data_IF_800246839587
#
_entry.id   IF_800246839587
#
_cell.length_a   1.000
_cell.length_b   1.000
_cell.length_c   1.000
_cell.angle_alpha   90.00
_cell.angle_beta   90.00
_cell.angle_gamma   90.00
#
_symmetry.space_group_name_H-M   'P 1'
#
loop_
_entity.id
_entity.type
_entity.pdbx_description
1 polymer ?
#
# COMPACT_ATOMS: atom_id res chain seq x y z
N UNK A 1 5.09 46.64 -36.38
CA UNK A 1 6.03 45.19 -35.90
C UNK A 1 6.09 44.62 -34.35
N UNK A 2 4.77 43.97 -33.76
CA UNK A 2 4.86 43.90 -32.92
C UNK A 2 5.36 42.34 -31.92
N UNK A 3 6.34 42.12 -31.55
CA UNK A 3 6.78 40.60 -30.58
C UNK A 3 6.20 40.39 -29.75
N UNK A 4 5.36 39.64 -29.77
CA UNK A 4 5.09 38.83 -28.66
C UNK A 4 5.55 37.98 -28.05
N UNK A 5 5.88 38.35 -26.42
CA UNK A 5 6.82 37.16 -25.89
C UNK A 5 5.53 36.22 -25.62
N UNK A 6 6.28 34.90 -25.30
CA UNK A 6 5.40 34.01 -24.82
C UNK A 6 5.91 33.88 -23.29
N UNK A 7 4.87 33.82 -22.40
CA UNK A 7 4.98 33.46 -21.64
C UNK A 7 5.11 31.94 -21.00
N UNK A 8 6.41 31.59 -20.67
CA UNK A 8 6.44 30.60 -19.75
C UNK A 8 5.77 30.54 -18.60
N UNK A 9 4.54 29.47 -18.85
CA UNK A 9 4.45 28.77 -17.45
C UNK A 9 5.51 28.15 -16.57
N UNK A 10 5.07 28.86 -14.98
CA UNK A 10 6.24 28.28 -14.04
C UNK A 10 6.19 26.90 -13.98
N UNK A 11 6.97 26.15 -14.48
CA UNK A 11 7.27 24.48 -14.08
C UNK A 11 6.94 24.00 -12.71
N UNK A 12 5.74 23.16 -12.26
CA UNK A 12 5.44 23.02 -10.81
C UNK A 12 6.53 22.23 -10.44
N UNK A 13 7.18 22.59 -9.51
CA UNK A 13 8.47 21.93 -8.36
C UNK A 13 7.94 20.61 -8.21
N UNK A 14 8.60 19.53 -8.57
CA UNK A 14 8.45 18.08 -8.51
C UNK A 14 8.08 18.00 -6.50
N UNK A 15 7.18 17.65 -5.86
CA UNK A 15 7.15 17.00 -4.19
C UNK A 15 7.74 15.66 -4.27
N UNK A 16 8.91 15.50 -4.91
CA UNK A 16 9.64 14.01 -3.87
C UNK A 16 10.63 14.73 -2.25
N UNK A 17 10.00 14.21 -1.72
CA UNK A 17 10.92 13.99 -0.65
C UNK A 17 10.32 14.54 0.90
N UNK A 18 9.11 14.85 0.87
CA UNK A 18 8.18 15.59 1.88
C UNK A 18 6.81 14.83 1.92
N UNK A 19 6.59 13.55 1.62
CA UNK A 19 5.35 12.65 1.85
C UNK A 19 4.60 12.61 2.94
N UNK A 20 5.46 12.38 4.31
CA UNK A 20 5.05 12.06 5.92
C UNK A 20 4.58 13.23 6.30
N UNK A 21 4.62 14.43 6.19
CA UNK A 21 4.24 15.47 7.10
C UNK A 21 2.68 16.52 6.46
N UNK A 22 1.99 15.66 5.59
CA UNK A 22 0.61 16.00 4.53
C UNK A 22 -0.66 15.57 4.71
N UNK A 23 -0.69 14.48 4.94
CA UNK A 23 -2.04 14.25 5.17
C UNK A 23 -2.96 13.90 6.63
N UNK A 24 -2.92 15.52 6.83
CA UNK A 24 -3.67 15.94 7.78
C UNK A 24 -5.58 15.51 7.38
N UNK A 25 -5.92 14.76 8.53
CA UNK A 25 -6.91 14.07 8.07
C UNK A 25 -8.07 15.16 8.37
N UNK A 26 -7.82 16.03 8.98
CA UNK A 26 -8.33 17.33 9.17
C UNK A 26 -8.73 17.88 7.92
N UNK A 27 -8.25 18.03 6.47
CA UNK A 27 -8.15 18.92 5.32
C UNK A 27 -9.45 17.70 4.73
N UNK A 28 -10.60 18.09 4.41
CA UNK A 28 -11.74 17.48 4.03
C UNK A 28 -11.47 16.47 2.67
N UNK A 29 -10.25 16.32 2.21
CA UNK A 29 -10.27 15.93 1.08
C UNK A 29 -8.87 15.04 0.98
N UNK A 30 -8.62 13.89 1.76
CA UNK A 30 -7.93 12.78 1.91
C UNK A 30 -8.81 11.47 2.13
N UNK A 31 -8.78 10.65 0.99
CA UNK A 31 -9.60 9.53 1.54
C UNK A 31 -8.53 8.28 1.52
N UNK A 32 -8.32 7.65 2.44
CA UNK A 32 -7.04 6.37 3.13
C UNK A 32 -7.79 5.34 2.14
N UNK A 33 -6.82 4.56 1.56
CA UNK A 33 -6.90 2.69 1.18
C UNK A 33 -5.77 2.08 1.31
N UNK A 34 -5.50 2.04 2.83
CA UNK A 34 -4.78 0.68 3.24
C UNK A 34 -4.94 -0.62 2.24
N UNK A 35 -3.70 -0.74 1.66
CA UNK A 35 -3.72 -2.32 1.22
C UNK A 35 -3.80 -3.53 2.17
N UNK A 36 -4.23 -4.53 1.84
CA UNK A 36 -3.98 -6.18 2.90
C UNK A 36 -3.02 -5.96 3.66
N UNK A 37 -1.82 -5.72 3.38
CA UNK A 37 -0.73 -5.99 4.11
C UNK A 37 -0.66 -4.96 5.66
N UNK A 38 -1.07 -3.64 5.63
CA UNK A 38 -1.46 -2.54 6.91
C UNK A 38 -2.82 -2.89 7.57
N UNK A 39 -3.78 -3.86 6.28
CA UNK A 39 -4.93 -4.26 7.55
C UNK A 39 -4.19 -5.25 8.63
N UNK A 40 -3.42 -5.98 7.66
CA UNK A 40 -2.80 -7.09 9.35
C UNK A 40 -2.01 -6.19 9.84
N UNK A 41 -1.19 -5.21 9.99
CA UNK A 41 -0.52 -4.50 10.93
C UNK A 41 -1.62 -3.88 12.20
N UNK A 42 -2.58 -2.90 11.88
CA UNK A 42 -3.93 -2.62 12.40
C UNK A 42 -4.22 -4.03 13.29
N UNK A 43 -4.55 -5.16 13.28
CA UNK A 43 -5.89 -5.88 13.85
C UNK A 43 -4.72 -6.68 14.26
N UNK A 44 -3.41 -6.66 13.94
CA UNK A 44 -2.36 -7.77 14.66
C UNK A 44 -1.52 -7.69 15.17
N UNK A 45 -0.31 -6.91 14.59
CA UNK A 45 0.81 -6.45 15.09
C UNK A 45 0.38 -5.62 15.94
N UNK A 46 -0.68 -4.79 16.06
CA UNK A 46 -0.77 -4.20 17.55
C UNK A 46 -1.03 -5.34 18.69
N UNK A 47 -1.66 -6.08 18.64
CA UNK A 47 -2.18 -7.12 20.04
C UNK A 47 -1.08 -8.45 19.90
N UNK A 48 -0.46 -8.30 19.06
CA UNK A 48 1.04 -8.80 19.47
C UNK A 48 2.45 -7.90 19.82
N UNK A 49 2.28 -6.61 19.42
CA UNK A 49 3.11 -5.62 19.64
C UNK A 49 2.60 -5.21 21.39
N UNK A 50 1.15 -5.46 22.04
CA UNK A 50 0.71 -5.56 23.24
C UNK A 50 1.02 -6.43 23.94
N UNK A 51 1.42 -7.68 23.65
CA UNK A 51 1.37 -9.11 24.25
C UNK A 51 3.06 -9.28 24.57
N UNK A 52 3.93 -8.85 23.75
CA UNK A 52 5.08 -8.76 23.70
C UNK A 52 5.99 -7.73 24.44
N UNK A 53 5.11 -6.72 24.14
CA UNK A 53 6.22 -5.30 24.91
C UNK A 53 5.99 -5.23 26.38
N UNK A 54 4.87 -6.33 27.00
CA UNK A 54 4.68 -6.58 28.13
C UNK A 54 5.83 -8.03 29.03
N UNK A 55 6.31 -8.05 28.09
CA UNK A 55 7.65 -9.10 28.38
C UNK A 55 8.94 -8.29 28.31
N UNK A 56 9.47 -7.95 29.68
CA UNK A 56 10.53 -7.19 29.47
C UNK A 56 11.62 -7.22 28.90
N UNK A 57 11.93 -8.57 28.18
CA UNK A 57 13.01 -8.05 27.77
C UNK A 57 13.18 -8.13 26.11
N UNK A 58 12.14 -8.14 25.19
CA UNK A 58 11.97 -8.03 23.99
C UNK A 58 11.43 -6.34 23.59
N UNK A 59 11.57 -5.64 24.01
CA UNK A 59 10.97 -4.32 23.60
C UNK A 59 11.81 -3.33 22.71
N UNK A 60 13.41 -4.14 22.42
CA UNK A 60 14.25 -3.42 21.20
C UNK A 60 13.89 -3.79 19.87
N UNK A 61 13.26 -4.90 19.29
CA UNK A 61 12.97 -5.53 18.34
C UNK A 61 11.93 -5.84 17.58
N UNK A 62 10.99 -4.86 17.99
CA UNK A 62 9.64 -4.79 17.67
C UNK A 62 9.23 -3.99 16.95
N UNK A 63 8.74 -3.64 15.96
CA UNK A 63 8.17 -2.37 14.64
C UNK A 63 7.26 -1.97 16.13
N UNK A 64 6.97 -0.95 16.06
CA UNK A 64 5.18 -0.58 16.95
C UNK A 64 4.05 -0.10 15.56
N UNK A 65 3.43 -1.36 15.65
CA UNK A 65 2.19 -0.41 14.65
C UNK A 65 1.31 0.91 14.73
N UNK A 66 1.45 1.21 16.29
CA UNK A 66 0.52 2.42 16.62
C UNK A 66 -0.14 3.20 15.91
N UNK A 67 1.16 3.87 14.71
CA UNK A 67 1.06 4.98 14.80
C UNK A 67 0.77 4.59 13.12
N UNK A 68 0.91 3.80 12.49
CA UNK A 68 -0.48 2.81 11.45
C UNK A 68 -1.37 2.37 11.99
N UNK A 69 -1.63 2.39 13.34
CA UNK A 69 -2.99 1.92 13.92
C UNK A 69 -3.90 3.12 14.01
N UNK A 70 -2.92 4.31 14.63
CA UNK A 70 -4.08 5.98 14.96
C UNK A 70 -4.62 6.45 13.99
N UNK A 71 -3.39 5.97 12.81
CA UNK A 71 -3.62 6.69 11.19
C UNK A 71 -4.75 5.91 10.55
N UNK A 72 -5.19 4.42 10.69
CA UNK A 72 -6.59 4.04 10.25
C UNK A 72 -7.63 3.96 11.10
N UNK A 73 -7.88 3.89 12.24
CA UNK A 73 -8.46 4.29 13.11
C UNK A 73 -9.04 5.78 13.07
N UNK A 74 -8.03 7.03 13.00
CA UNK A 74 -8.54 8.28 12.66
C UNK A 74 -9.50 8.06 11.24
N UNK A 75 -9.25 7.57 10.25
CA UNK A 75 -9.70 7.39 9.07
C UNK A 75 -11.26 6.80 9.45
N UNK A 76 -11.32 5.89 9.78
CA UNK A 76 -12.29 5.50 10.05
C UNK A 76 -13.47 5.88 11.01
N UNK A 77 -13.11 6.54 11.93
CA UNK A 77 -13.88 7.45 12.64
C UNK A 77 -14.18 8.58 11.74
N UNK A 78 -13.57 8.87 10.71
CA UNK A 78 -14.00 10.30 9.86
C UNK A 78 -14.40 9.48 8.72
N UNK A 79 -14.59 8.46 8.79
CA UNK A 79 -15.55 7.67 7.46
C UNK A 79 -14.80 8.23 5.95
N UNK A 80 -13.86 8.63 6.05
CA UNK A 80 -12.58 8.59 5.14
C UNK A 80 -11.68 7.40 4.67
N UNK A 81 -12.41 5.95 5.02
CA UNK A 81 -11.52 5.07 4.28
C UNK A 81 -12.81 3.61 3.30
N UNK A 82 -12.00 3.76 2.19
CA UNK A 82 -12.69 3.36 1.36
C UNK A 82 -11.77 1.65 1.42
N UNK A 83 -12.30 0.67 0.78
CA UNK A 83 -11.68 -0.87 0.93
C UNK A 83 -12.08 -1.27 -1.18
N UNK A 84 -10.59 -1.99 -1.51
CA UNK A 84 -10.66 -2.64 -2.94
C UNK A 84 -11.75 -3.98 -2.15
N UNK A 85 -12.33 -4.25 -3.20
CA UNK A 85 -13.62 -5.17 -3.25
C UNK A 85 -12.91 -6.52 -2.61
N UNK A 86 -11.83 -6.71 -3.71
CA UNK A 86 -10.88 -8.34 -3.46
C UNK A 86 -10.09 -8.50 -2.02
N UNK A 87 -9.92 -6.82 -1.73
CA UNK A 87 -9.46 -6.55 0.08
C UNK A 87 -10.44 -7.34 0.84
N UNK A 88 -11.83 -6.22 0.30
CA UNK A 88 -12.93 -6.89 1.17
C UNK A 88 -13.69 -8.22 1.11
N UNK A 89 -13.57 -8.80 0.51
CA UNK A 89 -13.51 -10.57 0.22
C UNK A 89 -12.83 -11.41 0.64
N UNK A 90 -11.30 -10.70 0.89
CA UNK A 90 -10.43 -11.82 1.53
C UNK A 90 -9.91 -10.61 3.02
N UNK A 91 -10.50 -10.05 3.57
CA UNK A 91 -10.26 -9.26 4.90
C UNK A 91 -10.58 -10.81 5.82
N UNK A 92 -11.62 -11.50 5.87
CA UNK A 92 -11.60 -12.63 6.30
C UNK A 92 -10.40 -13.63 6.10
N UNK A 93 -10.42 -14.15 4.65
CA UNK A 93 -9.57 -14.89 3.97
C UNK A 93 -7.95 -14.87 3.98
N UNK A 94 -7.56 -13.17 3.77
CA UNK A 94 -6.50 -13.36 4.10
C UNK A 94 -5.48 -13.07 5.85
N UNK A 95 -6.88 -12.11 6.54
CA UNK A 95 -6.74 -12.59 7.92
C UNK A 95 -6.68 -13.83 8.20
N UNK A 96 -7.28 -14.64 7.60
CA UNK A 96 -7.16 -16.07 8.38
C UNK A 96 -5.87 -16.79 7.39
N UNK A 97 -5.23 -16.61 6.12
CA UNK A 97 -4.59 -17.13 5.45
C UNK A 97 -2.80 -16.36 5.90
N UNK A 98 -2.65 -15.03 5.97
CA UNK A 98 -1.60 -14.68 6.76
C UNK A 98 -1.21 -15.27 8.46
N UNK A 99 -2.50 -15.32 8.92
CA UNK A 99 -2.36 -16.26 10.07
C UNK A 99 -2.27 -17.54 10.10
N UNK A 100 -2.37 -18.34 9.15
CA UNK A 100 -1.98 -19.44 8.97
C UNK A 100 -0.68 -19.73 8.87
N UNK A 101 -0.25 -19.29 7.77
CA UNK A 101 1.05 -19.49 6.81
C UNK A 101 2.13 -18.43 7.23
N UNK A 102 2.03 -17.38 8.26
CA UNK A 102 3.14 -16.28 8.01
C UNK A 102 4.10 -16.52 9.50
N UNK A 103 5.13 -17.31 8.51
CA UNK A 103 6.23 -18.30 9.37
C UNK A 103 7.38 -16.80 9.84
N UNK A 104 6.85 -15.32 8.99
CA UNK A 104 7.68 -14.27 9.81
C UNK A 104 6.75 -13.33 11.24
N UNK A 105 6.10 -13.49 11.41
CA UNK A 105 5.03 -13.17 12.32
C UNK A 105 5.13 -14.54 14.03
N UNK A 106 6.69 -14.71 14.64
CA UNK A 106 6.51 -15.44 15.54
C UNK A 106 5.89 -15.04 17.02
N UNK A 107 4.84 -15.34 17.04
CA UNK A 107 3.74 -15.26 17.83
C UNK A 107 3.62 -15.71 19.01
N UNK A 108 4.65 -16.84 18.99
CA UNK A 108 4.98 -18.34 20.32
C UNK A 108 3.87 -18.68 20.89
N UNK A 109 3.99 -19.05 22.05
CA UNK A 109 2.88 -19.77 22.73
C UNK A 109 1.67 -19.20 22.73
N UNK A 110 1.35 -17.85 22.71
CA UNK A 110 0.32 -17.10 22.32
C UNK A 110 -0.44 -16.95 21.01
N UNK A 111 -0.12 -17.55 19.97
CA UNK A 111 -0.68 -17.75 18.83
C UNK A 111 -1.96 -17.48 18.57
N UNK A 112 -3.12 -18.72 18.85
CA UNK A 112 -3.96 -18.45 19.08
C UNK A 112 -4.84 -17.83 19.79
N UNK A 113 -4.76 -16.95 21.06
CA UNK A 113 -5.27 -16.17 21.45
C UNK A 113 -4.97 -14.91 21.18
N UNK A 114 -3.93 -14.20 20.67
CA UNK A 114 -3.94 -12.79 19.62
C UNK A 114 -4.75 -13.07 18.89
N UNK A 115 -4.50 -14.65 18.02
CA UNK A 115 -5.48 -13.92 16.43
C UNK A 115 -6.70 -14.41 16.52
N UNK A 116 -7.36 -14.94 17.76
CA UNK A 116 -9.14 -15.24 18.19
C UNK A 116 -9.39 -13.44 18.50
N UNK A 117 -8.42 -12.63 19.35
CA UNK A 117 -8.59 -11.28 19.47
C UNK A 117 -8.59 -10.33 18.48
N UNK A 118 -7.91 -10.30 17.26
CA UNK A 118 -7.83 -9.87 16.07
C UNK A 118 -9.02 -10.24 15.16
N UNK A 119 -9.29 -11.43 15.47
CA UNK A 119 -10.47 -11.83 14.36
C UNK A 119 -11.36 -11.37 14.80
N UNK A 120 -12.19 -11.32 16.39
CA UNK A 120 -13.20 -10.70 17.12
C UNK A 120 -13.05 -9.34 16.96
N UNK A 121 -12.14 -8.55 16.73
CA UNK A 121 -11.69 -6.97 16.29
C UNK A 121 -12.39 -6.62 14.74
N UNK A 122 -11.84 -7.17 14.39
CA UNK A 122 -11.97 -7.56 12.41
C UNK A 122 -13.44 -7.50 12.19
N UNK A 123 -14.24 -8.74 12.85
CA UNK A 123 -15.32 -8.78 12.75
C UNK A 123 -16.49 -7.95 13.20
N UNK A 124 -15.79 -7.10 14.76
CA UNK A 124 -16.65 -6.17 15.44
C UNK A 124 -16.59 -4.91 14.35
N UNK A 125 -15.68 -4.74 13.63
CA UNK A 125 -15.23 -3.31 13.17
C UNK A 125 -16.23 -3.20 11.80
N UNK A 126 -15.99 -4.34 11.08
CA UNK A 126 -16.97 -4.54 9.81
C UNK A 126 -18.11 -4.44 10.28
N UNK A 127 -19.01 -4.87 11.08
CA UNK A 127 -20.39 -5.09 11.67
C UNK A 127 -20.56 -3.31 11.77
N UNK A 128 -20.27 -2.78 12.66
CA UNK A 128 -20.17 -1.18 12.85
C UNK A 128 -19.61 -0.24 11.80
N UNK A 129 -18.53 -0.36 11.21
CA UNK A 129 -18.47 0.96 10.61
C UNK A 129 -18.67 0.12 8.79
N UNK A 130 -18.65 -0.83 8.23
CA UNK A 130 -19.25 -1.33 6.99
C UNK A 130 -18.66 -0.40 6.51
N UNK A 131 -16.99 -0.46 5.70
CA UNK A 131 -16.41 0.39 5.11
C UNK A 131 -16.95 -0.09 3.53
N UNK A 132 -16.88 1.49 2.61
CA UNK A 132 -17.81 1.44 1.19
C UNK A 132 -16.14 0.48 0.58
N UNK A 133 -16.79 -0.60 -0.12
CA UNK A 133 -15.70 -1.12 -0.63
C UNK A 133 -15.91 -0.64 -2.19
N UNK A 134 -14.77 -0.94 -3.26
CA UNK A 134 -14.72 -0.15 -4.36
C UNK A 134 -14.28 -1.48 -5.06
N UNK A 135 -14.92 -1.95 -6.92
CA UNK A 135 -13.94 -2.66 -7.43
C UNK A 135 -13.53 -1.96 -8.33
N UNK A 136 -12.91 -2.14 -9.68
CA UNK A 136 -12.01 -1.91 -10.86
C UNK A 136 -12.92 -1.49 -11.43
N UNK A 137 -12.69 -0.81 -12.19
CA UNK A 137 -13.37 -0.73 -13.81
C UNK A 137 -12.16 -1.60 -14.88
N UNK A 138 -12.52 -2.24 -15.84
CA UNK A 138 -11.28 -2.23 -17.17
C UNK A 138 -10.75 -0.80 -17.64
N UNK A 139 -11.08 0.03 -17.60
CA UNK A 139 -10.30 1.34 -17.93
C UNK A 139 -9.68 1.56 -16.56
N UNK A 140 -9.90 1.61 -15.33
CA UNK A 140 -8.75 1.46 -14.78
C UNK A 140 -8.48 0.25 -14.35
N UNK A 141 -8.38 -0.65 -14.76
CA UNK A 141 -7.43 -1.39 -14.88
C UNK A 141 -6.58 -1.27 -15.68
N UNK A 142 -6.90 -0.93 -17.18
CA UNK A 142 -6.25 -0.82 -18.42
C UNK A 142 -5.15 0.14 -17.84
N UNK A 143 -5.61 1.44 -17.20
CA UNK A 143 -4.82 2.46 -16.66
C UNK A 143 -3.41 1.88 -15.73
N UNK A 144 -3.94 1.30 -14.57
CA UNK A 144 -2.92 0.87 -14.12
C UNK A 144 -2.21 -0.01 -14.57
N UNK A 145 -2.62 -0.89 -15.20
CA UNK A 145 -1.74 -1.80 -16.00
C UNK A 145 -0.27 -1.04 -16.96
N UNK A 146 -0.81 0.11 -18.22
CA UNK A 146 0.21 0.94 -18.74
C UNK A 146 1.23 1.82 -17.93
N UNK A 147 0.92 2.06 -16.84
CA UNK A 147 1.54 2.67 -15.96
C UNK A 147 2.88 2.04 -15.80
N UNK A 148 2.33 0.53 -15.12
CA UNK A 148 3.84 -0.89 -14.76
C UNK A 148 4.58 -0.72 -16.28
N UNK A 149 3.59 -0.71 -17.54
CA UNK A 149 4.37 -0.99 -18.34
C UNK A 149 5.29 0.08 -19.09
N UNK A 150 5.00 1.11 -18.66
CA UNK A 150 5.45 2.23 -19.05
C UNK A 150 6.75 2.78 -18.48
N UNK A 151 6.52 2.00 -16.66
CA UNK A 151 7.47 2.18 -15.97
C UNK A 151 8.82 0.83 -16.30
N UNK A 152 8.67 -0.67 -16.41
CA UNK A 152 9.31 -1.07 -16.89
C UNK A 152 9.89 -1.37 -18.30
N UNK A 153 9.59 -0.42 -19.07
CA UNK A 153 9.77 0.24 -20.52
C UNK A 153 10.74 1.26 -20.43
N UNK A 154 10.57 2.12 -19.02
CA UNK A 154 11.58 3.35 -19.18
C UNK A 154 13.13 2.72 -18.83
N UNK A 155 13.83 2.93 -19.84
CA UNK A 155 15.76 3.12 -19.68
C UNK A 155 16.57 4.16 -19.11
N UNK A 156 15.87 4.94 -18.81
CA UNK A 156 16.26 5.80 -18.67
C UNK A 156 17.56 5.34 -17.14
N UNK A 157 18.61 6.30 -16.82
CA UNK A 157 19.54 6.33 -15.78
C UNK A 157 18.78 6.30 -14.37
N UNK A 158 17.88 7.16 -14.51
CA UNK A 158 17.12 7.30 -12.87
C UNK A 158 15.97 6.42 -12.79
N UNK A 159 15.55 5.83 -13.38
CA UNK A 159 14.54 5.01 -13.75
C UNK A 159 15.27 3.21 -13.63
N UNK A 160 16.53 3.31 -14.50
CA UNK A 160 16.97 1.76 -14.05
C UNK A 160 18.01 1.93 -12.84
N UNK A 161 18.03 2.95 -12.17
CA UNK A 161 18.40 2.56 -10.45
C UNK A 161 17.40 2.75 -9.85
N UNK A 162 16.23 2.87 -9.93
CA UNK A 162 14.78 3.02 -9.12
C UNK A 162 14.19 1.25 -9.66
N UNK A 163 14.60 0.58 -10.67
CA UNK A 163 14.35 -0.46 -10.81
C UNK A 163 15.37 -1.39 -10.13
N UNK A 164 16.55 -1.18 -10.17
CA UNK A 164 17.87 -2.23 -9.79
C UNK A 164 17.69 -2.03 -8.06
N UNK A 165 17.00 -1.07 -7.62
CA UNK A 165 17.08 -0.61 -6.06
C UNK A 165 15.33 -1.40 -5.79
N UNK A 166 14.37 -1.58 -6.38
CA UNK A 166 13.28 -2.60 -6.59
C UNK A 166 13.72 -4.32 -6.73
N UNK A 167 14.71 -4.55 -7.43
CA UNK A 167 14.90 -5.39 -7.71
C UNK A 167 15.79 -6.58 -6.77
N UNK A 168 16.44 -5.64 -6.10
CA UNK A 168 17.77 -5.92 -4.76
C UNK A 168 16.83 -5.69 -3.49
N UNK A 169 15.80 -4.83 -3.42
CA UNK A 169 14.64 -5.28 -2.60
C UNK A 169 13.83 -6.53 -2.27
N UNK A 170 13.05 -6.92 -3.79
CA UNK A 170 11.87 -7.68 -4.07
C UNK A 170 12.61 -9.23 -4.36
N UNK A 171 13.89 -8.92 -4.69
CA UNK A 171 14.82 -10.30 -5.57
C UNK A 171 15.91 -10.97 -4.84
N UNK A 172 16.32 -10.02 -4.16
CA UNK A 172 17.84 -10.26 -3.84
C UNK A 172 18.94 -9.98 -5.13
N UNK A 173 18.35 -9.75 -6.16
CA UNK A 173 19.27 -9.52 -7.87
C UNK A 173 19.50 -8.22 -7.89
N UNK A 174 20.25 -7.61 -8.83
CA UNK A 174 20.25 -6.25 -9.11
C UNK A 174 18.55 -6.65 -10.90
N UNK A 175 18.54 -5.44 -11.21
CA UNK A 175 17.33 -5.64 -11.98
C UNK A 175 18.40 -6.68 -13.63
N UNK A 176 19.60 -5.98 -14.13
CA UNK A 176 19.87 -6.87 -15.09
C UNK A 176 20.30 -8.14 -15.25
N UNK A 177 20.27 -8.86 -13.69
CA UNK A 177 20.87 -9.92 -13.46
C UNK A 177 18.88 -10.95 -13.54
N UNK A 178 18.09 -9.97 -13.41
CA UNK A 178 16.83 -10.84 -13.84
C UNK A 178 16.51 -11.30 -14.78
N UNK A 179 15.60 -12.60 -15.27
CA UNK A 179 15.46 -13.09 -16.12
C UNK A 179 14.31 -12.08 -17.03
N UNK A 180 14.21 -12.26 -17.97
CA UNK A 180 12.98 -11.65 -18.69
C UNK A 180 11.61 -11.64 -18.78
N UNK A 181 11.27 -12.63 -17.87
CA UNK A 181 10.31 -13.14 -17.19
C UNK A 181 9.78 -11.78 -16.15
N UNK A 182 10.97 -12.27 -15.26
CA UNK A 182 10.94 -11.32 -14.33
C UNK A 182 10.70 -10.11 -14.16
N UNK A 183 11.42 -9.43 -15.54
CA UNK A 183 11.18 -8.07 -15.55
C UNK A 183 10.21 -7.31 -15.75
N UNK A 184 9.36 -8.69 -16.94
CA UNK A 184 8.17 -7.82 -17.70
C UNK A 184 6.60 -8.13 -16.96
N UNK A 185 6.88 -8.83 -15.84
CA UNK A 185 5.34 -9.22 -15.40
C UNK A 185 5.19 -8.01 -14.59
N UNK A 186 4.06 -8.03 -14.31
CA UNK A 186 3.78 -6.34 -12.77
C UNK A 186 3.23 -7.95 -11.94
N UNK A 187 3.02 -7.30 -10.51
CA UNK A 187 3.91 -8.40 -9.39
C UNK A 187 3.47 -9.62 -9.40
N UNK A 188 3.87 -10.71 -9.42
CA UNK A 188 3.40 -11.54 -9.71
C UNK A 188 3.30 -12.17 -8.50
N UNK A 189 1.90 -12.94 -8.39
CA UNK A 189 1.41 -13.70 -7.06
C UNK A 189 1.82 -15.04 -7.20
N UNK A 190 2.69 -15.96 -6.89
CA UNK A 190 2.67 -17.51 -7.24
C UNK A 190 1.93 -18.04 -6.18
N UNK A 191 1.10 -18.32 -6.33
CA UNK A 191 0.01 -19.78 -6.21
C UNK A 191 -1.28 -19.64 -6.72
N UNK A 192 -1.60 -20.59 -7.47
CA UNK A 192 -3.04 -20.94 -8.12
C UNK A 192 -3.54 -19.32 -9.03
N UNK A 193 -2.94 -19.35 -9.78
CA UNK A 193 -3.26 -18.34 -11.46
C UNK A 193 -4.32 -17.40 -11.03
N UNK A 194 -4.19 -16.58 -10.30
CA UNK A 194 -4.56 -14.97 -9.67
C UNK A 194 -4.26 -13.32 -10.73
N UNK A 195 -4.24 -13.49 -12.26
CA UNK A 195 -3.15 -12.32 -12.90
C UNK A 195 -3.24 -11.17 -11.74
N UNK A 196 -2.62 -10.49 -11.16
CA UNK A 196 -1.89 -9.39 -11.04
C UNK A 196 -2.73 -8.51 -9.84
N UNK A 197 -3.18 -9.18 -8.30
CA UNK A 197 -3.61 -8.35 -7.15
C UNK A 197 -3.41 -7.46 -6.93
N UNK A 198 -2.00 -6.68 -7.04
CA UNK A 198 -1.66 -5.90 -6.62
C UNK A 198 -2.15 -4.75 -7.62
N UNK A 199 -1.95 -4.96 -9.11
CA UNK A 199 -2.68 -4.43 -10.33
C UNK A 199 -4.13 -4.23 -9.82
N UNK A 200 -4.90 -5.10 -9.35
CA UNK A 200 -6.14 -4.34 -8.97
C UNK A 200 -6.42 -3.49 -7.68
N UNK A 201 -5.84 -4.15 -6.82
CA UNK A 201 -5.35 -3.05 -5.24
C UNK A 201 -5.23 -1.71 -6.26
N UNK A 202 -4.50 -1.46 -7.41
CA UNK A 202 -3.59 -0.34 -7.84
C UNK A 202 -4.88 0.53 -8.46
N UNK A 203 -5.62 -0.28 -9.45
CA UNK A 203 -6.88 -0.12 -10.55
C UNK A 203 -7.98 0.33 -9.32
N UNK A 204 -8.69 -0.33 -8.55
CA UNK A 204 -9.56 -0.06 -7.32
C UNK A 204 -8.97 1.40 -6.75
N UNK A 205 -8.07 1.67 -6.67
CA UNK A 205 -7.54 3.11 -6.00
C UNK A 205 -7.58 3.68 -7.10
N UNK A 206 -7.32 3.72 -8.26
CA UNK A 206 -7.75 4.85 -9.53
C UNK A 206 -9.35 4.92 -9.77
N UNK A 207 -9.87 3.88 -9.25
CA UNK A 207 -11.40 3.76 -9.53
C UNK A 207 -12.20 4.86 -8.78
N UNK A 208 -11.53 4.70 -7.57
CA UNK A 208 -12.30 4.95 -5.69
C UNK A 208 -11.70 6.76 -6.01
N UNK A 209 -10.75 7.15 -6.73
CA UNK A 209 -10.38 8.24 -7.02
C UNK A 209 -11.66 9.24 -7.41
N UNK A 210 -11.90 8.80 -8.32
CA UNK A 210 -12.93 9.78 -9.61
C UNK A 210 -12.35 11.08 -9.65
N UNK A 211 -12.89 11.92 -9.22
CA UNK A 211 -12.58 13.41 -9.96
C UNK A 211 -11.24 14.08 -8.31
N UNK A 212 -11.39 13.28 -7.79
CA UNK A 212 -10.00 12.68 -6.60
C UNK A 212 -9.31 12.26 -6.49
N UNK A 213 -8.28 13.13 -5.34
CA UNK A 213 -6.93 11.72 -5.24
C UNK A 213 -7.28 11.06 -4.07
N UNK A 214 -6.95 9.69 -3.98
CA UNK A 214 -6.97 8.42 -2.81
C UNK A 214 -4.96 8.31 -2.15
N UNK A 215 -5.21 7.89 -1.19
CA UNK A 215 -3.68 7.76 -0.90
C UNK A 215 -3.91 6.03 -0.72
N UNK A 216 -3.35 5.21 -1.22
CA UNK A 216 -3.04 4.03 -1.06
C UNK A 216 -1.65 3.39 0.10
N UNK A 217 -2.14 3.55 0.80
CA UNK A 217 -0.82 3.12 1.90
C UNK A 217 -0.87 1.65 2.03
N UNK A 218 0.86 1.27 1.72
CA UNK A 218 1.10 -0.18 1.54
C UNK A 218 2.48 -0.41 1.80
N UNK A 219 2.70 -1.52 1.75
CA UNK A 219 3.93 -2.05 2.31
C UNK A 219 4.82 -2.31 1.23
N UNK A 220 3.91 -2.71 -0.12
CA UNK A 220 4.50 -3.20 -1.27
C UNK A 220 6.00 -2.93 -2.11
N UNK A 221 6.86 -3.29 -2.16
CA UNK A 221 7.49 -2.79 -2.83
C UNK A 221 7.88 -2.19 -4.17
N UNK A 222 6.77 -2.80 -4.68
CA UNK A 222 6.67 -2.24 -6.37
C UNK A 222 6.10 -0.63 -6.23
N UNK A 223 5.11 -0.90 -5.30
CA UNK A 223 3.87 0.45 -5.31
C UNK A 223 5.20 1.71 -4.38
N UNK A 224 5.71 1.36 -3.71
CA UNK A 224 6.37 2.08 -2.81
C UNK A 224 7.86 3.05 -3.41
N UNK A 225 8.62 2.28 -3.99
CA UNK A 225 9.71 2.26 -5.24
C UNK A 225 9.41 3.23 -5.99
N UNK A 226 8.09 2.86 -6.80
CA UNK A 226 8.02 3.36 -8.24
C UNK A 226 6.65 4.83 -7.54
N UNK A 227 6.34 5.10 -5.97
CA UNK A 227 5.24 5.85 -5.95
C UNK A 227 5.13 7.59 -6.61
N UNK A 228 6.81 7.84 -6.99
CA UNK A 228 6.57 9.44 -7.72
C UNK A 228 6.04 9.00 -8.90
N UNK A 229 6.67 8.05 -9.92
CA UNK A 229 5.90 7.54 -11.44
C UNK A 229 4.66 7.20 -11.24
N UNK A 230 3.70 6.56 -9.95
CA UNK A 230 2.56 6.53 -10.18
C UNK A 230 1.81 7.34 -9.87
N UNK A 231 1.96 8.65 -8.85
CA UNK A 231 1.70 9.61 -8.46
C UNK A 231 1.00 10.69 -9.70
N UNK A 232 2.18 10.66 -10.28
CA UNK A 232 2.50 11.26 -11.90
C UNK A 232 1.40 10.91 -12.55
N UNK A 233 1.08 9.48 -12.65
CA UNK A 233 0.22 9.32 -14.18
C UNK A 233 -1.30 8.65 -13.57
N UNK A 234 -1.17 8.82 -12.41
CA UNK A 234 -2.88 7.87 -11.78
C UNK A 234 -3.12 9.41 -10.52
N UNK A 235 -4.52 9.19 -10.62
CA UNK A 235 -4.94 9.93 -9.34
C UNK A 235 -4.92 9.53 -7.68
N UNK A 236 -3.56 9.00 -8.20
CA UNK A 236 -3.29 7.57 -6.74
C UNK A 236 -2.18 8.74 -5.74
N UNK A 237 -1.61 9.04 -4.86
CA UNK A 237 -0.62 8.81 -4.42
C UNK A 237 -0.58 7.47 -2.93
N UNK A 238 0.73 7.24 -3.30
CA UNK A 238 1.39 5.74 -2.62
C UNK A 238 1.88 6.63 -1.21
N UNK A 239 2.13 5.46 -0.34
CA UNK A 239 2.42 5.77 0.98
C UNK A 239 2.71 4.69 1.18
N UNK A 240 4.62 4.62 1.86
CA UNK A 240 5.19 3.45 2.50
C UNK A 240 4.63 3.37 4.23
N UNK A 241 4.03 2.20 3.82
CA UNK A 241 3.69 1.87 5.48
C UNK A 241 4.57 2.01 6.72
N UNK A 242 6.16 1.15 6.01
CA UNK A 242 6.94 1.36 6.94
C UNK A 242 7.64 2.64 7.52
N UNK A 243 7.89 3.55 6.49
CA UNK A 243 7.75 4.85 6.48
C UNK A 243 7.08 5.36 8.42
N UNK A 244 5.48 5.23 8.20
CA UNK A 244 4.87 5.51 9.45
C UNK A 244 5.06 4.95 10.87
N UNK A 245 5.97 3.65 10.82
CA UNK A 245 6.19 2.90 11.94
C UNK A 245 7.69 3.76 12.56
N UNK A 246 7.87 4.68 13.53
CA UNK A 246 9.27 4.80 14.06
C UNK A 246 9.50 3.88 15.38
#
# INVERSE_FOLDING_TARGET
MIWQASAKTPAARRPGRQLMVKYDMEKDNVILMPDTNVWGDYWVNIEAYRYESKKKKSKKNISNPADIAALVGSAIDKKKIIIPVIIHREIHGVIRHRFANNSSLNLGKNKKKILETAIKKADRMHAEYRPVSVDFTEDSRKRASKVYEDIRNDNTPEMMEKKTKWALKKKGKRWEELGSLKKKMPPDDYESNPEYKDIKILASAVEAAREKRVVLITHDRDFTVFSEEICRKLPVDVADANSLVR
#
